data_IF_292551545741
#
_entry.id   IF_292551545741
#
_cell.length_a   1.000
_cell.length_b   1.000
_cell.length_c   1.000
_cell.angle_alpha   90.00
_cell.angle_beta   90.00
_cell.angle_gamma   90.00
#
_symmetry.space_group_name_H-M   'P 1'
#
loop_
_entity.id
_entity.type
_entity.pdbx_description
1 polymer ?
#
# COMPACT_ATOMS: atom_id res chain seq x y z
N UNK A 1 15.98 -5.37 -17.21
CA UNK A 1 15.88 -4.54 -16.14
C UNK A 1 15.53 -5.31 -14.97
N UNK A 2 15.07 -5.00 -13.57
CA UNK A 2 14.70 -5.66 -12.48
C UNK A 2 13.19 -5.78 -12.51
N UNK A 3 12.61 -7.11 -12.16
CA UNK A 3 11.21 -7.11 -12.16
C UNK A 3 10.62 -6.58 -11.06
N UNK A 4 9.40 -5.63 -11.28
CA UNK A 4 8.63 -5.53 -9.69
C UNK A 4 7.28 -5.88 -10.24
N UNK A 5 7.10 -6.94 -8.84
CA UNK A 5 5.11 -7.29 -8.33
C UNK A 5 4.56 -6.02 -7.89
N UNK A 6 4.02 -4.81 -8.59
CA UNK A 6 3.05 -4.41 -7.50
C UNK A 6 1.72 -5.27 -7.12
N UNK A 7 1.95 -5.34 -5.97
CA UNK A 7 1.30 -6.78 -5.03
C UNK A 7 0.13 -5.53 -4.24
N UNK A 8 -0.42 -4.71 -5.08
CA UNK A 8 -1.42 -3.78 -4.99
C UNK A 8 -2.68 -3.93 -5.34
N UNK A 9 -4.12 -4.04 -4.96
CA UNK A 9 -5.33 -3.57 -6.00
C UNK A 9 -5.23 -2.56 -7.07
N UNK A 10 -6.14 -2.99 -8.28
CA UNK A 10 -5.64 -1.32 -9.25
C UNK A 10 -6.08 -0.38 -8.93
N UNK A 11 -7.65 -0.30 -7.63
CA UNK A 11 -8.21 0.91 -7.27
C UNK A 11 -7.18 1.36 -5.80
N UNK A 12 -6.60 0.71 -5.00
CA UNK A 12 -5.50 1.06 -4.21
C UNK A 12 -4.50 1.61 -4.83
N UNK A 13 -3.75 1.17 -5.92
CA UNK A 13 -3.05 2.07 -6.80
C UNK A 13 -3.10 3.18 -7.38
N UNK A 14 -4.40 3.10 -7.77
CA UNK A 14 -4.78 4.29 -8.08
C UNK A 14 -4.72 5.60 -6.68
N UNK A 15 -4.60 5.42 -5.83
CA UNK A 15 -4.81 6.04 -4.67
C UNK A 15 -3.35 6.42 -3.92
N UNK A 16 -2.74 5.30 -4.16
CA UNK A 16 -1.15 5.79 -3.76
C UNK A 16 0.03 5.76 -4.73
N UNK A 17 -0.49 5.43 -6.24
CA UNK A 17 0.61 5.78 -7.02
C UNK A 17 -0.25 6.71 -8.13
N UNK A 18 0.38 7.89 -7.95
CA UNK A 18 -0.06 9.21 -9.09
C UNK A 18 0.71 8.32 -10.04
N UNK A 19 0.24 8.95 -11.19
CA UNK A 19 0.50 8.83 -12.92
C UNK A 19 2.15 8.98 -13.20
N UNK A 20 2.75 9.53 -12.52
CA UNK A 20 4.01 10.09 -13.13
C UNK A 20 4.82 9.15 -12.51
N UNK A 21 4.12 8.84 -11.00
CA UNK A 21 4.93 8.19 -10.10
C UNK A 21 4.93 6.54 -10.93
N UNK A 22 3.75 5.98 -11.43
CA UNK A 22 3.25 5.07 -12.19
C UNK A 22 4.75 5.05 -13.43
N UNK A 23 4.26 5.98 -14.37
CA UNK A 23 5.61 5.88 -15.65
C UNK A 23 6.87 5.80 -15.10
N UNK A 24 7.14 6.44 -13.94
CA UNK A 24 8.78 5.78 -13.23
C UNK A 24 9.47 4.49 -12.97
N UNK A 25 8.04 4.02 -12.16
CA UNK A 25 8.17 2.58 -12.40
C UNK A 25 8.05 1.82 -13.58
N UNK A 26 7.61 1.85 -14.45
CA UNK A 26 7.39 1.12 -15.90
C UNK A 26 8.41 1.92 -16.78
N UNK A 27 9.16 2.85 -16.51
CA UNK A 27 10.35 3.22 -17.13
C UNK A 27 11.47 2.84 -16.67
N UNK A 28 11.57 2.39 -15.23
CA UNK A 28 12.84 1.98 -14.63
C UNK A 28 12.63 0.57 -14.36
N UNK A 29 11.64 -0.56 -14.45
CA UNK A 29 11.50 -1.99 -13.99
C UNK A 29 10.27 -2.37 -14.88
N UNK A 30 10.61 -3.84 -15.04
CA UNK A 30 9.52 -5.05 -15.85
C UNK A 30 8.62 -5.14 -15.01
N UNK A 31 7.53 -3.97 -15.17
CA UNK A 31 6.35 -4.10 -13.73
C UNK A 31 5.22 -4.69 -14.12
N UNK A 32 5.03 -6.02 -12.74
CA UNK A 32 3.93 -6.87 -13.47
C UNK A 32 2.68 -6.26 -12.02
N UNK A 33 1.86 -5.00 -12.54
CA UNK A 33 0.51 -4.85 -11.82
C UNK A 33 -0.65 -6.18 -11.57
N UNK A 34 -0.79 -5.89 -10.70
CA UNK A 34 -2.01 -6.54 -10.14
C UNK A 34 -3.16 -6.22 -10.91
N UNK A 35 -4.56 -7.30 -11.28
CA UNK A 35 -5.58 -6.56 -12.40
C UNK A 35 -6.31 -7.28 -11.37
N UNK A 36 -8.53 -6.62 -11.62
CA UNK A 36 -8.97 -6.92 -11.09
C UNK A 36 -9.53 -8.65 -10.77
N UNK A 37 -8.82 -9.19 -11.43
CA UNK A 37 -9.07 -10.66 -11.68
C UNK A 37 -7.62 -11.19 -10.11
N UNK A 38 -7.62 -10.35 -9.89
CA UNK A 38 -6.33 -10.97 -8.78
C UNK A 38 -6.77 -10.47 -7.34
N UNK A 39 -7.93 -9.59 -7.05
CA UNK A 39 -8.57 -9.29 -6.09
C UNK A 39 -10.04 -10.18 -5.29
N UNK A 40 -9.95 -9.44 -4.05
CA UNK A 40 -11.49 -10.63 -3.51
C UNK A 40 -12.11 -9.49 -2.65
N UNK A 41 -13.72 -9.69 -2.06
CA UNK A 41 -14.03 -9.08 -1.48
C UNK A 41 -14.74 -7.62 -1.92
N UNK A 42 -16.14 -7.77 -1.59
CA UNK A 42 -16.63 -6.39 -1.93
C UNK A 42 -15.78 -5.21 -1.79
N UNK A 43 -15.81 -4.10 -3.20
CA UNK A 43 -14.65 -3.32 -2.46
C UNK A 43 -15.96 -1.72 -2.22
N UNK A 44 -15.67 -0.87 -1.54
CA UNK A 44 -16.35 0.58 -1.37
C UNK A 44 -15.36 1.39 -1.21
N UNK A 45 -15.99 2.52 -1.62
CA UNK A 45 -15.27 3.70 -1.48
C UNK A 45 -14.44 4.13 0.04
N UNK A 46 -14.58 3.79 0.98
CA UNK A 46 -13.74 3.58 2.02
C UNK A 46 -12.69 2.56 2.20
N UNK A 47 -13.12 1.36 1.52
CA UNK A 47 -11.99 0.35 1.41
C UNK A 47 -12.54 -0.34 0.14
N UNK A 48 -11.49 -0.15 -1.11
CA UNK A 48 -11.28 -0.69 -2.43
C UNK A 48 -11.21 -2.33 -2.62
N UNK A 49 -11.61 -2.98 -3.01
CA UNK A 49 -11.22 -4.75 -2.79
C UNK A 49 -9.90 -4.85 -2.57
N UNK A 50 -9.35 -6.15 -1.69
CA UNK A 50 -8.38 -6.73 -1.00
C UNK A 50 -7.79 -7.70 -2.23
N UNK A 51 -6.30 -7.51 -1.73
CA UNK A 51 -5.53 -8.64 -2.53
C UNK A 51 -5.83 -9.63 -2.69
N UNK A 52 -6.17 -11.20 -3.67
CA UNK A 52 -6.27 -12.25 -2.88
C UNK A 52 -4.95 -12.56 -2.88
N UNK A 53 -5.05 -13.77 -1.55
CA UNK A 53 -3.75 -14.51 -1.00
C UNK A 53 -3.27 -15.23 -1.92
N UNK A 54 -3.99 -15.83 -2.98
CA UNK A 54 -3.89 -16.78 -3.54
C UNK A 54 -3.24 -16.40 -5.11
N UNK A 55 -3.07 -15.09 -5.20
CA UNK A 55 -2.50 -14.44 -6.50
C UNK A 55 -1.45 -13.84 -6.21
N UNK A 56 -0.47 -13.55 -4.68
CA UNK A 56 0.41 -13.23 -4.19
C UNK A 56 1.55 -14.58 -4.92
N UNK A 57 1.91 -15.35 -4.89
CA UNK A 57 2.75 -16.17 -5.41
C UNK A 57 3.14 -16.29 -7.17
N UNK A 58 1.98 -15.57 -7.96
CA UNK A 58 1.78 -16.22 -9.39
C UNK A 58 2.30 -14.95 -9.60
N UNK A 59 1.55 -13.40 -9.02
CA UNK A 59 2.36 -12.13 -9.40
C UNK A 59 3.87 -12.07 -8.71
N UNK A 60 4.28 -12.41 -7.74
CA UNK A 60 5.60 -12.66 -7.19
C UNK A 60 6.78 -13.73 -8.08
N UNK A 61 6.13 -14.21 -8.52
CA UNK A 61 6.68 -14.91 -9.65
C UNK A 61 8.09 -14.81 -10.21
N UNK A 62 9.31 -14.81 -9.77
CA UNK A 62 10.95 -14.03 -10.37
C UNK A 62 10.95 -12.95 -10.29
N UNK A 63 10.25 -12.41 -9.24
CA UNK A 63 10.19 -11.09 -9.18
C UNK A 63 11.61 -10.68 -7.93
N UNK A 64 12.03 -9.51 -8.54
CA UNK A 64 13.24 -8.73 -7.62
C UNK A 64 12.75 -7.97 -6.69
N UNK A 65 11.97 -7.22 -6.94
CA UNK A 65 11.24 -6.62 -5.99
C UNK A 65 9.66 -6.49 -5.74
N UNK A 66 9.02 -6.88 -4.84
CA UNK A 66 7.75 -6.44 -4.11
C UNK A 66 7.39 -4.86 -4.03
N UNK A 67 6.69 -4.51 -4.41
CA UNK A 67 5.78 -3.35 -3.94
C UNK A 67 4.12 -3.07 -3.47
N UNK A 68 3.72 -2.81 -1.95
CA UNK A 68 3.01 -3.70 -1.51
C UNK A 68 2.45 -1.76 -0.75
N UNK A 69 1.24 -2.28 -0.29
CA UNK A 69 0.65 -1.16 0.42
C UNK A 69 -0.63 -1.78 1.16
N UNK A 70 -1.51 -0.31 1.72
CA UNK A 70 -2.29 -1.35 2.70
C UNK A 70 -3.52 -2.19 1.88
N UNK A 71 -3.99 -3.06 2.49
CA UNK A 71 -4.78 -3.97 1.45
C UNK A 71 -3.95 -5.49 0.91
N UNK A 72 -2.55 -5.30 0.27
CA UNK A 72 -1.68 -6.46 0.40
C UNK A 72 -1.88 -7.44 1.79
N UNK A 73 -2.03 -8.60 0.99
CA UNK A 73 -2.17 -9.97 2.55
C UNK A 73 -0.37 -10.02 3.31
N UNK A 74 -0.97 -10.44 4.26
CA UNK A 74 0.69 -11.52 4.77
C UNK A 74 1.45 -12.01 3.78
N UNK A 75 2.69 -11.35 3.20
CA UNK A 75 3.87 -12.05 2.62
C UNK A 75 4.52 -12.90 3.80
N UNK A 76 4.45 -14.55 3.72
CA UNK A 76 4.89 -15.33 4.37
C UNK A 76 5.71 -15.94 3.88
N UNK A 77 7.15 -16.78 4.85
CA UNK A 77 8.38 -17.10 4.49
C UNK A 77 8.38 -17.61 3.06
N UNK A 78 7.02 -18.60 2.81
CA UNK A 78 6.99 -19.66 1.58
C UNK A 78 7.61 -18.86 0.32
N UNK A 79 7.42 -17.44 0.42
CA UNK A 79 8.03 -16.88 -1.05
C UNK A 79 9.05 -16.56 -1.32
N UNK A 80 10.45 -17.09 -0.04
CA UNK A 80 11.49 -17.14 -0.32
C UNK A 80 12.38 -18.37 0.06
N UNK A 81 11.37 -19.52 0.07
CA UNK A 81 11.74 -20.57 0.36
C UNK A 81 12.56 -21.93 -0.78
N UNK A 82 12.61 -21.47 -1.71
CA UNK A 82 13.46 -21.64 -2.78
C UNK A 82 14.96 -20.72 -2.83
N UNK A 83 15.32 -19.51 -2.16
CA UNK A 83 16.01 -19.05 -2.07
C UNK A 83 16.07 -17.99 -3.15
N UNK A 84 15.33 -18.19 -4.09
CA UNK A 84 15.39 -16.88 -5.17
C UNK A 84 14.22 -15.80 -4.87
N UNK A 85 13.54 -16.09 -3.77
CA UNK A 85 13.03 -14.96 -3.50
C UNK A 85 12.74 -13.73 -3.86
N UNK A 86 12.33 -12.04 -3.70
CA UNK A 86 12.08 -10.92 -3.97
C UNK A 86 13.52 -10.44 -2.92
N UNK A 87 14.47 -9.68 -3.45
CA UNK A 87 15.49 -9.37 -2.53
C UNK A 87 14.98 -7.65 -1.63
N UNK A 88 14.01 -7.14 -2.44
CA UNK A 88 13.34 -6.26 -1.57
C UNK A 88 11.83 -5.82 -1.48
N UNK A 89 10.79 -5.36 -0.55
CA UNK A 89 10.04 -5.31 -0.33
C UNK A 89 9.80 -3.99 -0.39
N UNK A 90 9.28 -2.90 -0.85
CA UNK A 90 8.72 -1.63 -0.66
C UNK A 90 7.43 -1.61 -0.36
N UNK A 91 7.20 -1.06 0.87
CA UNK A 91 5.68 -0.38 1.09
C UNK A 91 5.39 0.61 1.33
N UNK A 92 4.32 0.83 0.36
CA UNK A 92 4.00 2.72 -0.13
C UNK A 92 3.04 2.41 1.31
N UNK A 93 3.11 2.13 2.11
CA UNK A 93 2.16 2.21 3.61
C UNK A 93 3.42 2.69 5.12
N UNK A 94 2.37 2.89 6.31
CA UNK A 94 2.93 2.80 6.93
C UNK A 94 3.36 1.50 7.79
N UNK A 95 3.12 1.31 8.90
CA UNK A 95 3.88 0.03 9.28
C UNK A 95 3.77 -1.59 8.66
N UNK A 96 5.02 -2.20 9.05
CA UNK A 96 5.18 -3.41 7.81
C UNK A 96 5.15 -4.46 9.48
N UNK A 97 4.70 -4.24 10.46
CA UNK A 97 4.69 -5.45 11.25
C UNK A 97 3.82 -6.33 11.38
N UNK A 98 3.11 -6.66 10.23
CA UNK A 98 1.91 -7.40 9.83
C UNK A 98 1.92 -7.65 8.50
N UNK A 99 2.97 -7.49 7.56
CA UNK A 99 3.09 -7.50 5.91
C UNK A 99 3.87 -8.94 5.91
N UNK A 100 4.55 -8.86 6.85
CA UNK A 100 6.09 -9.72 6.33
C UNK A 100 6.27 -10.42 7.65
N UNK A 101 6.64 -11.75 7.71
CA UNK A 101 7.61 -12.61 8.82
C UNK A 101 8.58 -11.76 8.74
N UNK A 102 9.22 -11.85 10.32
CA UNK A 102 10.21 -11.22 11.02
C UNK A 102 11.84 -11.96 9.96
N UNK A 103 11.42 -13.54 10.19
CA UNK A 103 12.78 -14.11 9.84
C UNK A 103 13.44 -14.00 8.37
N UNK A 104 12.27 -13.21 7.23
CA UNK A 104 12.70 -12.75 6.34
C UNK A 104 13.86 -11.91 6.43
N UNK A 105 13.90 -10.99 7.08
CA UNK A 105 14.75 -10.40 7.35
C UNK A 105 16.31 -10.47 7.77
N UNK A 106 16.40 -11.60 8.20
CA UNK A 106 17.64 -12.58 8.56
C UNK A 106 18.24 -13.02 7.25
N UNK A 107 17.48 -13.13 5.39
CA UNK A 107 17.73 -13.97 4.74
C UNK A 107 18.46 -12.63 3.60
N UNK A 108 18.63 -11.68 4.49
CA UNK A 108 19.08 -10.80 3.51
C UNK A 108 18.48 -9.72 3.16
N UNK A 109 16.86 -9.82 3.22
CA UNK A 109 15.52 -9.02 2.40
C UNK A 109 15.61 -7.52 3.13
N UNK A 110 15.40 -6.61 2.14
CA UNK A 110 15.52 -4.88 2.43
C UNK A 110 14.07 -4.45 2.43
N UNK A 111 13.73 -4.54 3.38
CA UNK A 111 11.81 -3.95 3.61
C UNK A 111 11.82 -2.47 4.17
N UNK A 112 11.23 -1.43 3.16
CA UNK A 112 11.51 -0.17 3.00
C UNK A 112 9.71 0.52 3.53
N UNK A 113 9.36 0.95 4.62
CA UNK A 113 8.19 1.42 4.58
C UNK A 113 7.78 3.16 4.04
N UNK A 114 7.23 3.72 3.69
CA UNK A 114 6.80 4.96 3.80
C UNK A 114 6.14 5.82 4.67
N UNK A 115 6.31 5.05 5.96
CA UNK A 115 5.95 5.54 7.12
C UNK A 115 6.24 7.20 7.54
N UNK A 116 7.67 7.70 7.52
CA UNK A 116 8.00 8.39 7.64
C UNK A 116 7.17 9.72 7.04
N UNK A 117 7.03 9.10 5.45
CA UNK A 117 6.74 9.94 4.44
C UNK A 117 5.29 10.75 4.71
N UNK A 118 4.55 9.93 5.07
CA UNK A 118 3.27 9.98 5.49
C UNK A 118 2.79 10.47 7.00
N UNK A 119 3.70 10.47 7.38
CA UNK A 119 4.07 11.01 9.00
C UNK A 119 3.39 12.48 9.24
N UNK A 120 3.74 13.18 8.42
CA UNK A 120 3.55 14.30 8.13
C UNK A 120 1.92 15.00 8.10
N UNK A 121 1.66 14.12 6.99
CA UNK A 121 -0.07 14.10 6.58
C UNK A 121 -0.96 13.84 7.43
N UNK A 122 -0.67 12.88 8.23
CA UNK A 122 -1.12 12.50 9.25
C UNK A 122 -1.44 13.11 10.88
N UNK A 123 0.08 13.89 10.81
CA UNK A 123 0.16 14.81 12.06
C UNK A 123 -0.84 16.16 11.64
N UNK A 124 -0.96 17.05 10.07
CA UNK A 124 -1.48 17.43 10.10
C UNK A 124 -3.07 17.55 9.83
N UNK A 125 -3.52 15.71 9.40
CA UNK A 125 -4.84 15.45 9.74
C UNK A 125 -5.51 15.85 11.19
N UNK A 126 -4.30 15.32 12.16
CA UNK A 126 -4.78 14.89 13.52
C UNK A 126 -4.09 16.13 14.29
N UNK A 127 -4.03 17.54 13.95
CA UNK A 127 -4.37 18.47 14.33
C UNK A 127 -5.44 18.83 13.80
N UNK A 128 -5.66 19.16 12.53
CA UNK A 128 -6.86 19.40 12.07
C UNK A 128 -7.92 19.07 12.63
N UNK A 129 -8.19 17.85 12.61
CA UNK A 129 -9.37 17.12 13.89
C UNK A 129 -9.41 17.40 15.22
N UNK A 130 -8.16 17.39 15.86
CA UNK A 130 -8.35 18.29 17.13
C UNK A 130 -9.37 19.41 17.28
N UNK A 131 -8.37 20.41 16.47
CA UNK A 131 -8.93 21.54 16.13
C UNK A 131 -10.67 22.22 15.79
N UNK A 132 -11.04 20.68 14.52
CA UNK A 132 -12.57 21.12 14.42
C UNK A 132 -13.04 21.16 15.19
N UNK A 133 -12.95 19.40 15.95
CA UNK A 133 -13.61 19.22 17.04
C UNK A 133 -14.28 20.10 18.25
N UNK A 134 -12.73 20.72 18.72
CA UNK A 134 -12.63 21.54 20.05
C UNK A 134 -13.45 23.28 19.70
N UNK A 135 -13.53 24.07 17.96
CA UNK A 135 -14.08 24.53 18.15
C UNK A 135 -15.64 24.37 17.61
N UNK A 136 -15.77 22.57 17.67
CA UNK A 136 -17.48 22.52 16.88
C UNK A 136 -17.98 23.16 15.70
N UNK A 137 -16.57 23.44 14.40
CA UNK A 137 -16.30 23.57 13.06
C UNK A 137 -17.67 22.79 12.53
N UNK A 138 -18.39 21.45 12.29
CA UNK A 138 -19.42 21.02 12.04
C UNK A 138 -20.93 21.66 12.18
N UNK A 139 -20.89 22.07 13.20
CA UNK A 139 -22.18 22.40 13.94
C UNK A 139 -22.53 23.67 13.59
N UNK A 140 -21.05 24.52 13.16
CA UNK A 140 -21.38 26.23 12.66
C UNK A 140 -21.54 26.09 11.50
N UNK A 141 -20.62 25.43 10.72
CA UNK A 141 -20.34 25.18 9.21
C UNK A 141 -22.67 25.07 8.67
N UNK A 142 -22.91 24.06 9.29
CA UNK A 142 -24.13 23.52 9.32
C UNK A 142 -25.65 24.66 9.55
N UNK A 143 -25.23 25.55 10.76
CA UNK A 143 -25.85 26.05 10.97
C UNK A 143 -25.90 27.18 10.03
N UNK A 144 -24.49 28.25 9.62
CA UNK A 144 -24.42 29.12 8.53
C UNK A 144 -24.89 28.36 7.23
N UNK A 145 -24.98 27.11 6.67
CA UNK A 145 -25.38 27.00 5.53
C UNK A 145 -27.01 26.42 5.57
N UNK A 146 -27.22 27.22 7.08
CA UNK A 146 -29.04 26.74 7.28
C UNK A 146 -29.48 28.16 7.26
N UNK A 147 -28.61 29.39 6.99
CA UNK A 147 -29.25 30.56 7.15
C UNK A 147 -29.11 31.41 8.58
N UNK A 148 -27.82 30.81 9.47
CA UNK A 148 -27.49 31.23 10.71
C UNK A 148 -28.66 30.81 12.19
#
# INVERSE_FOLDING_TARGET
MPKLAALISPERAADVIDPETRRLLEDRFDVVWATADHTTGPGSLARPPALDPAAVPLLAEGADVLLTSWGTPHLGKELWADGNGPKVVAHAAGTVKNLIDPVILDQGVGVFSAGPRIAWSVGEYCLASMLTLARRLPRFDSAVRGGG
#
